data_IF_883097670348
#
_entry.id   IF_883097670348
#
_cell.length_a   1.000
_cell.length_b   1.000
_cell.length_c   1.000
_cell.angle_alpha   90.00
_cell.angle_beta   90.00
_cell.angle_gamma   90.00
#
_symmetry.space_group_name_H-M   'P 1'
#
loop_
_entity.id
_entity.type
_entity.pdbx_description
1 polymer ?
#
# COMPACT_ATOMS: atom_id res chain seq x y z
N UNK A 1 -14.81 -0.38 5.47
CA UNK A 1 -14.67 0.75 6.13
C UNK A 1 -13.76 1.04 6.67
N UNK A 2 -12.54 0.51 7.02
CA UNK A 2 -10.91 0.67 7.51
C UNK A 2 -10.56 1.65 6.56
N UNK A 3 -10.40 1.85 5.22
CA UNK A 3 -9.85 2.71 4.17
C UNK A 3 -10.70 4.08 4.64
N UNK A 4 -11.57 4.16 4.74
CA UNK A 4 -12.97 5.64 4.43
C UNK A 4 -11.79 5.93 5.68
N UNK A 5 -11.56 5.26 7.18
CA UNK A 5 -11.52 5.96 7.83
C UNK A 5 -10.10 6.34 8.05
N UNK A 6 -9.14 5.66 7.46
CA UNK A 6 -7.61 6.39 7.23
C UNK A 6 -7.56 7.43 6.27
N UNK A 7 -8.01 7.51 5.19
CA UNK A 7 -8.90 8.94 5.03
C UNK A 7 -9.13 10.03 4.88
N UNK A 8 -10.32 10.12 5.66
CA UNK A 8 -11.03 10.88 6.11
C UNK A 8 -10.82 11.39 7.65
N UNK A 9 -9.88 10.20 8.62
CA UNK A 9 -10.52 10.47 9.66
C UNK A 9 -11.71 9.96 10.37
N UNK A 10 -11.05 9.41 12.06
CA UNK A 10 -12.14 8.85 12.76
C UNK A 10 -12.73 9.98 13.57
N UNK A 11 -14.36 10.29 12.72
CA UNK A 11 -15.53 10.81 13.30
C UNK A 11 -15.69 10.74 14.85
N UNK A 12 -15.33 12.00 15.62
CA UNK A 12 -15.32 12.16 17.55
C UNK A 12 -16.26 13.20 17.52
N UNK A 13 -16.97 12.65 18.82
CA UNK A 13 -17.51 14.06 19.60
C UNK A 13 -16.77 14.48 21.11
N UNK A 14 -16.73 15.71 21.22
CA UNK A 14 -16.17 16.14 22.55
C UNK A 14 -17.06 17.07 23.15
N UNK A 15 -16.94 17.72 24.55
CA UNK A 15 -17.32 18.62 24.85
C UNK A 15 -15.89 19.65 24.99
N UNK A 16 -16.56 20.60 24.81
CA UNK A 16 -15.87 22.20 24.59
C UNK A 16 -16.27 23.33 24.97
N UNK A 17 -16.14 24.29 26.46
CA UNK A 17 -17.44 25.32 26.58
C UNK A 17 -18.41 25.14 27.50
N UNK A 18 -18.86 23.93 27.43
CA UNK A 18 -20.28 23.22 27.73
C UNK A 18 -20.75 22.82 25.92
N UNK A 19 -20.47 22.98 25.36
CA UNK A 19 -21.22 22.89 23.88
C UNK A 19 -20.25 21.05 23.50
N UNK A 20 -21.11 20.62 23.09
CA UNK A 20 -20.82 19.23 22.07
C UNK A 20 -20.31 19.41 20.87
N UNK A 21 -19.07 19.12 20.62
CA UNK A 21 -18.26 19.25 18.63
C UNK A 21 -18.15 18.23 18.33
N UNK A 22 -18.37 18.34 17.08
CA UNK A 22 -17.83 17.20 16.14
C UNK A 22 -16.52 17.51 15.30
N UNK A 23 -15.73 16.18 15.49
CA UNK A 23 -14.26 16.70 14.40
C UNK A 23 -14.27 15.26 13.86
N UNK A 24 -12.68 15.31 13.31
CA UNK A 24 -12.44 14.25 12.72
C UNK A 24 -11.16 13.71 13.33
N UNK A 25 -10.33 12.93 14.21
CA UNK A 25 -9.01 12.25 14.29
C UNK A 25 -8.46 12.09 13.27
N UNK A 26 -7.39 12.29 12.69
CA UNK A 26 -6.39 12.12 11.57
C UNK A 26 -5.61 11.19 11.79
N UNK A 27 -5.70 10.01 11.58
CA UNK A 27 -4.87 8.83 11.28
C UNK A 27 -3.55 8.90 10.73
N UNK A 28 -3.66 10.03 9.94
CA UNK A 28 -2.40 9.72 9.07
C UNK A 28 -2.28 11.82 8.90
N UNK A 29 -0.92 11.59 8.78
CA UNK A 29 -0.49 13.27 7.99
C UNK A 29 -0.44 13.16 6.74
N UNK A 30 -1.35 13.50 5.99
CA UNK A 30 -0.84 13.06 4.53
C UNK A 30 -0.62 14.47 4.04
N UNK A 31 -0.14 15.42 4.71
CA UNK A 31 0.79 16.78 3.99
C UNK A 31 2.12 17.33 4.06
N UNK A 32 2.52 15.70 5.15
CA UNK A 32 3.74 16.19 5.68
C UNK A 32 4.31 14.75 6.15
N UNK A 33 4.72 13.89 5.01
CA UNK A 33 4.79 12.15 5.00
C UNK A 33 5.50 12.52 6.62
N UNK A 34 6.97 13.05 6.67
CA UNK A 34 7.76 12.88 7.80
C UNK A 34 7.67 13.37 8.98
N UNK A 35 5.97 13.48 9.10
CA UNK A 35 5.03 13.47 10.35
C UNK A 35 4.53 12.52 11.21
N UNK A 36 4.60 11.46 10.10
CA UNK A 36 4.43 9.76 10.39
C UNK A 36 5.50 8.99 11.38
N UNK A 37 4.94 8.21 11.93
CA UNK A 37 5.78 6.92 12.02
C UNK A 37 6.16 5.70 10.83
N UNK A 38 7.20 5.87 10.82
CA UNK A 38 7.51 4.64 9.73
C UNK A 38 7.93 3.44 10.21
N UNK A 39 7.76 2.35 10.18
CA UNK A 39 7.80 1.19 10.90
C UNK A 39 8.04 0.06 10.09
N UNK A 40 9.25 -0.83 10.19
CA UNK A 40 9.23 -2.36 9.44
C UNK A 40 9.78 -3.29 10.33
N UNK A 41 8.73 -4.18 9.85
CA UNK A 41 9.17 -5.24 10.99
C UNK A 41 9.47 -6.70 10.26
N UNK A 42 10.60 -7.48 10.46
CA UNK A 42 10.78 -8.53 9.67
C UNK A 42 10.03 -9.58 10.84
N UNK A 43 9.88 -10.29 10.00
CA UNK A 43 9.36 -12.19 10.82
C UNK A 43 8.22 -11.29 11.81
N UNK A 44 7.53 -10.87 12.02
CA UNK A 44 6.36 -10.34 12.71
C UNK A 44 5.57 -11.87 13.42
N UNK A 45 5.57 -12.42 14.50
CA UNK A 45 4.91 -13.41 15.10
C UNK A 45 3.13 -12.90 14.96
N UNK A 46 2.47 -13.61 14.25
CA UNK A 46 0.88 -12.73 14.36
C UNK A 46 -0.02 -14.57 14.78
N UNK A 47 -0.49 -14.68 15.56
CA UNK A 47 -1.39 -15.77 16.25
C UNK A 47 -2.69 -15.57 16.08
N UNK A 48 -3.38 -16.37 15.02
CA UNK A 48 -4.78 -16.58 15.33
C UNK A 48 -5.55 -17.29 15.94
N UNK A 49 -6.73 -17.67 15.50
CA UNK A 49 -7.54 -18.84 16.43
C UNK A 49 -6.43 -20.39 16.39
N UNK A 50 -6.35 -20.75 15.46
CA UNK A 50 -5.46 -22.37 15.50
C UNK A 50 -4.31 -21.92 14.97
N UNK A 51 -3.47 -21.09 14.22
CA UNK A 51 -2.45 -21.01 13.63
C UNK A 51 -2.02 -19.76 14.09
N UNK A 52 -0.06 -19.72 14.42
CA UNK A 52 0.75 -18.67 13.85
C UNK A 52 1.57 -19.09 13.12
N UNK A 53 1.31 -17.81 12.07
CA UNK A 53 2.17 -16.93 10.92
C UNK A 53 3.18 -16.02 10.84
N UNK A 54 4.15 -15.86 10.35
CA UNK A 54 5.34 -15.01 10.20
C UNK A 54 5.33 -14.31 8.92
N UNK A 55 5.05 -13.82 8.48
CA UNK A 55 4.67 -12.69 7.18
C UNK A 55 6.53 -12.27 7.33
N UNK A 56 6.88 -12.37 6.19
CA UNK A 56 8.74 -11.67 6.04
C UNK A 56 8.78 -10.54 6.69
N UNK A 57 7.84 -9.28 6.15
CA UNK A 57 7.56 -8.10 6.21
C UNK A 57 6.16 -7.63 6.81
N UNK A 58 6.16 -6.53 7.74
CA UNK A 58 5.03 -5.64 7.67
C UNK A 58 5.45 -4.04 8.37
N UNK A 59 4.74 -3.18 6.90
CA UNK A 59 5.10 -1.84 7.15
C UNK A 59 4.01 -1.28 7.59
N UNK A 60 4.42 -0.27 9.07
CA UNK A 60 3.36 0.29 10.09
C UNK A 60 3.39 1.44 9.79
N UNK A 61 2.06 2.13 9.50
CA UNK A 61 2.14 3.69 9.53
C UNK A 61 1.57 4.34 10.73
N UNK A 62 1.97 4.87 11.47
CA UNK A 62 1.62 5.09 13.12
C UNK A 62 0.76 4.18 14.07
N UNK A 63 1.40 3.16 13.73
CA UNK A 63 1.20 1.64 14.32
C UNK A 63 -0.19 1.16 13.47
N UNK A 64 -0.20 1.17 12.55
CA UNK A 64 -1.56 0.73 11.67
C UNK A 64 -0.50 -0.24 10.41
N UNK A 65 -0.40 -1.45 10.42
CA UNK A 65 -0.04 -2.23 9.50
C UNK A 65 -0.61 -2.53 8.03
N UNK A 66 -0.06 -1.26 7.26
CA UNK A 66 -1.01 -0.78 6.13
C UNK A 66 -0.45 -1.71 5.03
N UNK A 67 1.21 -2.86 5.12
CA UNK A 67 1.56 -3.36 3.82
C UNK A 67 2.18 -4.59 4.26
N UNK A 68 1.55 -6.06 3.98
CA UNK A 68 2.63 -7.01 3.98
C UNK A 68 3.02 -7.55 2.94
N UNK A 69 4.00 -7.32 3.03
CA UNK A 69 5.30 -8.46 2.20
C UNK A 69 5.65 -9.61 2.19
N UNK A 70 5.70 -10.81 1.37
CA UNK A 70 6.08 -11.89 1.82
C UNK A 70 7.24 -12.29 0.30
N UNK A 71 8.32 -12.90 1.01
CA UNK A 71 9.54 -13.05 -0.51
C UNK A 71 9.49 -14.33 -0.38
N UNK A 72 10.17 -14.76 -1.28
CA UNK A 72 10.69 -16.18 -1.65
C UNK A 72 12.33 -16.23 -1.94
N UNK A 73 13.15 -16.49 -1.90
CA UNK A 73 14.70 -17.00 -1.42
C UNK A 73 15.23 -16.95 -2.65
N UNK A 74 15.27 -16.56 -3.55
CA UNK A 74 15.84 -16.28 -4.64
C UNK A 74 17.11 -17.60 -5.51
N UNK A 75 17.46 -17.97 -4.25
CA UNK A 75 18.73 -18.76 -3.91
C UNK A 75 18.13 -20.48 -4.28
N UNK A 76 16.56 -20.74 -4.11
CA UNK A 76 15.91 -22.07 -4.64
C UNK A 76 15.57 -21.89 -5.37
N UNK A 77 15.45 -23.18 -6.07
CA UNK A 77 15.74 -23.46 -7.69
C UNK A 77 14.27 -23.49 -7.67
N UNK A 78 13.49 -23.92 -7.04
CA UNK A 78 12.04 -23.75 -7.26
C UNK A 78 11.46 -22.13 -6.98
N UNK A 79 12.29 -21.25 -6.65
CA UNK A 79 11.86 -19.97 -6.12
C UNK A 79 10.83 -19.32 -7.08
N UNK A 80 9.71 -18.89 -6.90
CA UNK A 80 8.30 -18.74 -7.33
C UNK A 80 7.65 -17.31 -6.73
N UNK A 81 7.56 -16.29 -7.66
CA UNK A 81 6.91 -15.06 -6.85
C UNK A 81 5.08 -15.98 -6.48
N UNK A 82 4.89 -16.82 -7.33
CA UNK A 82 3.44 -17.26 -7.44
C UNK A 82 3.02 -17.90 -5.76
N UNK A 83 4.26 -18.72 -5.81
CA UNK A 83 4.40 -19.39 -4.23
C UNK A 83 4.39 -18.28 -3.00
N UNK A 84 4.88 -17.32 -3.17
CA UNK A 84 4.81 -16.06 -2.22
C UNK A 84 2.83 -15.63 -2.21
N UNK A 85 2.31 -15.43 -3.63
CA UNK A 85 1.08 -15.11 -3.33
C UNK A 85 -0.03 -16.44 -2.77
N UNK A 86 0.19 -17.49 -2.58
CA UNK A 86 -0.54 -18.59 -2.15
C UNK A 86 -0.67 -18.70 -0.74
N UNK A 87 0.82 -18.30 -0.34
CA UNK A 87 1.30 -18.38 1.00
C UNK A 87 0.59 -17.22 1.80
N UNK A 88 0.46 -15.64 1.24
CA UNK A 88 -0.69 -14.88 1.50
C UNK A 88 -1.96 -15.32 1.69
N UNK A 89 -2.71 -16.34 0.56
CA UNK A 89 -3.90 -16.57 0.93
C UNK A 89 -4.26 -17.79 1.85
N UNK A 90 -3.11 -18.80 2.58
CA UNK A 90 -2.95 -19.09 3.36
C UNK A 90 -3.17 -18.29 4.58
N UNK A 91 -2.06 -17.17 4.83
CA UNK A 91 -2.37 -16.33 5.50
C UNK A 91 -3.52 -15.85 6.17
N UNK A 92 -4.39 -15.60 5.09
CA UNK A 92 -5.96 -14.78 5.68
C UNK A 92 -6.64 -15.24 5.67
N UNK A 93 -6.75 -17.33 5.61
CA UNK A 93 -7.78 -18.16 5.96
C UNK A 93 -6.82 -18.13 7.65
N UNK A 94 -6.01 -18.42 8.01
CA UNK A 94 -5.28 -18.55 9.40
C UNK A 94 -5.08 -17.45 9.94
N UNK A 95 -4.78 -16.38 9.87
CA UNK A 95 -4.50 -14.93 10.86
C UNK A 95 -5.42 -13.77 9.76
N UNK A 96 -6.51 -14.01 9.97
CA UNK A 96 -7.17 -13.06 9.15
C UNK A 96 -7.36 -11.79 10.00
N UNK A 97 -7.19 -11.40 10.60
CA UNK A 97 -7.14 -10.11 11.61
C UNK A 97 -5.78 -9.33 11.41
N UNK A 98 -5.11 -9.84 10.92
CA UNK A 98 -3.91 -9.16 10.55
C UNK A 98 -4.22 -8.62 9.14
N UNK A 99 -5.36 -8.68 8.58
CA UNK A 99 -5.42 -7.97 7.16
C UNK A 99 -6.66 -6.43 7.43
N UNK A 100 -7.02 -6.97 8.80
CA UNK A 100 -7.99 -6.06 8.98
C UNK A 100 -7.52 -4.79 8.45
N UNK A 101 -6.29 -4.22 8.55
CA UNK A 101 -5.93 -2.75 8.36
C UNK A 101 -4.92 -2.72 7.41
N UNK A 102 -4.99 -4.00 6.59
CA UNK A 102 -3.98 -4.13 5.04
C UNK A 102 -4.99 -3.13 4.14
N UNK A 103 -3.88 -2.61 3.45
CA UNK A 103 -4.04 -1.47 2.39
C UNK A 103 -3.40 -2.49 0.89
N UNK A 104 -2.23 -2.87 0.79
CA UNK A 104 -1.39 -3.44 -0.11
C UNK A 104 -0.62 -4.49 0.28
N UNK A 105 -0.60 -5.48 -0.62
CA UNK A 105 0.08 -6.79 -0.43
C UNK A 105 1.51 -6.49 -1.68
N UNK A 106 2.64 -6.77 -0.98
CA UNK A 106 3.57 -7.13 -1.75
C UNK A 106 4.48 -9.06 -2.20
N UNK A 107 4.46 -9.21 -3.10
CA UNK A 107 4.92 -10.53 -3.15
C UNK A 107 6.70 -10.59 -4.31
N UNK A 108 7.10 -10.75 -3.50
CA UNK A 108 8.79 -11.23 -4.29
C UNK A 108 8.98 -12.17 -4.67
N UNK A 109 10.22 -13.22 -5.42
CA UNK A 109 10.51 -14.27 -5.46
C UNK A 109 12.58 -13.77 -5.64
N UNK A 110 12.28 -12.42 -5.71
CA UNK A 110 13.92 -11.91 -5.81
C UNK A 110 14.38 -11.03 -7.06
N UNK A 111 13.53 -11.64 -8.23
CA UNK A 111 13.57 -11.73 -9.68
C UNK A 111 12.57 -10.91 -10.01
N UNK A 112 11.07 -11.12 -9.69
CA UNK A 112 9.96 -10.62 -10.10
C UNK A 112 9.26 -9.89 -8.70
N UNK A 113 8.57 -9.05 -8.32
CA UNK A 113 8.44 -8.20 -7.62
C UNK A 113 7.00 -7.24 -8.09
N UNK A 114 5.61 -8.09 -7.29
CA UNK A 114 4.36 -7.80 -7.43
C UNK A 114 3.85 -7.01 -6.49
N UNK A 115 3.19 -5.77 -6.66
CA UNK A 115 1.81 -5.37 -5.56
C UNK A 115 0.22 -5.75 -6.11
N UNK A 116 -0.20 -6.10 -5.12
CA UNK A 116 -1.92 -6.42 -5.48
C UNK A 116 -2.43 -5.94 -4.05
N UNK A 117 -4.16 -5.53 -4.31
CA UNK A 117 -4.89 -5.48 -3.04
C UNK A 117 -5.29 -6.74 -1.98
N UNK A 118 -5.78 -6.36 -1.19
CA UNK A 118 -6.27 -7.77 -0.27
C UNK A 118 -7.54 -8.70 -1.30
N UNK A 119 -8.03 -8.20 -1.51
CA UNK A 119 -8.95 -8.81 -2.50
C UNK A 119 -8.67 -9.12 -4.31
N UNK A 120 -7.40 -8.74 -4.67
CA UNK A 120 -6.62 -8.96 -6.20
C UNK A 120 -6.66 -10.66 -5.97
N UNK A 121 -7.09 -11.20 -7.29
CA UNK A 121 -6.45 -12.69 -7.87
C UNK A 121 -5.13 -12.53 -8.23
N UNK A 122 -4.37 -13.18 -9.00
CA UNK A 122 -2.93 -13.32 -9.67
C UNK A 122 -2.82 -12.55 -10.24
N UNK A 123 -3.90 -12.78 -11.40
CA UNK A 123 -3.95 -11.83 -12.79
C UNK A 123 -3.80 -10.08 -12.18
N UNK A 124 -4.38 -9.89 -11.26
CA UNK A 124 -4.26 -8.45 -10.84
C UNK A 124 -2.84 -8.12 -9.72
N UNK A 125 -1.70 -8.95 -9.90
CA UNK A 125 -0.75 -8.31 -9.02
C UNK A 125 0.00 -7.79 -9.71
N UNK A 126 0.35 -6.86 -9.67
CA UNK A 126 1.52 -5.80 -10.83
C UNK A 126 2.44 -5.54 -10.68
N UNK A 127 3.61 -5.77 -11.88
CA UNK A 127 4.96 -5.16 -11.39
C UNK A 127 4.96 -3.15 -11.13
N UNK A 128 6.13 -2.64 -10.21
CA UNK A 128 5.79 -1.68 -10.17
C UNK A 128 7.39 -1.26 -11.12
N UNK A 129 7.37 -0.06 -12.25
CA UNK A 129 8.29 -0.39 -12.59
C UNK A 129 9.28 0.73 -13.34
N UNK A 130 8.81 1.75 -12.07
CA UNK A 130 9.41 3.17 -12.50
C UNK A 130 9.36 3.90 -11.27
N UNK A 131 10.75 4.70 -10.34
CA UNK A 131 10.94 5.24 -9.24
C UNK A 131 10.32 6.60 -9.12
N UNK A 132 10.68 7.14 -10.60
CA UNK A 132 10.74 8.39 -10.68
C UNK A 132 9.17 8.80 -11.71
N UNK A 133 8.86 8.11 -12.30
CA UNK A 133 7.30 8.06 -13.83
C UNK A 133 8.29 8.41 -14.88
N UNK A 134 9.40 8.80 -15.60
CA UNK A 134 9.87 9.10 -16.25
C UNK A 134 10.71 8.13 -17.24
N UNK A 135 11.43 7.18 -16.67
CA UNK A 135 12.16 5.94 -17.23
C UNK A 135 11.98 4.84 -16.53
N UNK A 136 12.05 3.81 -17.57
CA UNK A 136 11.42 2.69 -17.05
C UNK A 136 12.75 1.80 -16.36
N UNK A 137 13.15 1.55 -15.19
CA UNK A 137 13.64 1.03 -14.22
C UNK A 137 14.42 -0.20 -14.99
N UNK A 138 15.70 -0.94 -14.44
CA UNK A 138 16.11 -2.11 -15.13
C UNK A 138 15.50 -2.81 -14.48
N UNK A 139 14.85 -4.35 -15.27
CA UNK A 139 15.02 -5.41 -15.12
C UNK A 139 15.90 -6.42 -14.13
N UNK A 140 15.58 -7.85 -13.80
CA UNK A 140 16.70 -8.12 -13.27
C UNK A 140 16.75 -8.47 -11.82
N UNK A 141 17.53 -9.67 -11.23
CA UNK A 141 17.51 -10.07 -9.87
C UNK A 141 17.88 -8.88 -8.91
N UNK A 142 16.79 -8.68 -7.77
CA UNK A 142 16.82 -7.38 -7.19
C UNK A 142 15.94 -5.90 -7.22
N UNK A 143 16.03 -5.99 -8.60
CA UNK A 143 15.75 -4.40 -9.10
C UNK A 143 14.53 -4.08 -9.57
N UNK A 144 13.49 -4.97 -9.29
CA UNK A 144 12.11 -4.77 -9.46
C UNK A 144 11.34 -4.81 -7.83
N UNK A 145 12.19 -5.22 -6.99
CA UNK A 145 12.18 -5.03 -5.16
C UNK A 145 12.29 -3.80 -5.12
N UNK A 146 13.69 -3.35 -5.75
CA UNK A 146 14.01 -1.85 -5.27
C UNK A 146 13.34 -0.97 -5.88
N UNK A 147 13.23 -1.33 -7.19
CA UNK A 147 12.45 -0.53 -8.27
C UNK A 147 10.47 0.03 -7.02
N UNK A 148 10.40 -1.25 -6.98
CA UNK A 148 9.13 -1.16 -5.94
C UNK A 148 8.75 -0.53 -4.81
N UNK A 149 9.72 -0.83 -3.80
CA UNK A 149 10.38 -0.40 -2.97
C UNK A 149 10.89 1.49 -2.57
N UNK A 150 11.61 1.92 -3.64
CA UNK A 150 11.92 2.95 -3.60
C UNK A 150 10.57 4.04 -4.55
N UNK A 151 10.24 3.31 -5.28
CA UNK A 151 8.98 3.57 -6.00
C UNK A 151 7.41 3.67 -4.87
N UNK A 152 6.46 3.12 -5.25
CA UNK A 152 5.25 3.40 -4.11
C UNK A 152 5.50 2.67 -2.80
N UNK A 153 6.73 2.26 -2.33
CA UNK A 153 6.65 2.62 -1.11
C UNK A 153 7.25 3.27 0.00
N UNK A 154 7.90 4.34 -0.80
CA UNK A 154 8.79 5.53 -0.54
C UNK A 154 7.38 6.20 0.66
N UNK A 155 7.56 7.06 1.53
CA UNK A 155 6.82 7.44 2.36
C UNK A 155 5.59 8.50 1.91
N UNK A 156 6.21 9.50 0.69
CA UNK A 156 5.41 10.73 -0.09
C UNK A 156 4.16 9.72 -0.99
N UNK A 157 5.19 8.91 -1.44
CA UNK A 157 4.40 8.00 -2.98
C UNK A 157 3.26 6.81 -2.16
N UNK A 158 3.61 6.45 -0.86
CA UNK A 158 2.75 5.18 -0.28
C UNK A 158 1.68 6.31 0.16
N UNK A 159 1.94 7.66 0.67
CA UNK A 159 0.42 8.28 1.05
C UNK A 159 -0.60 8.43 0.36
N UNK A 160 0.70 9.37 -1.00
CA UNK A 160 -0.44 9.62 -2.12
C UNK A 160 -1.26 8.35 -2.74
N UNK A 161 -0.49 7.43 -3.11
CA UNK A 161 -1.05 6.16 -3.59
C UNK A 161 -2.23 5.64 -2.69
N UNK A 162 -2.41 5.14 -1.47
CA UNK A 162 -3.22 4.89 -0.40
C UNK A 162 -4.12 6.01 -0.85
N UNK A 163 -4.15 6.85 -0.52
CA UNK A 163 -5.44 8.25 -0.39
C UNK A 163 -5.82 8.78 -1.88
N UNK A 164 -5.56 8.21 -2.82
CA UNK A 164 -6.20 8.56 -3.99
C UNK A 164 -6.21 7.41 -5.26
N UNK A 165 -5.59 6.44 -4.83
CA UNK A 165 -5.21 5.52 -5.75
C UNK A 165 -5.92 3.58 -5.18
N UNK A 166 -6.72 4.05 -4.53
CA UNK A 166 -7.25 2.83 -4.21
C UNK A 166 -9.03 2.92 -4.50
N UNK A 167 -9.62 2.35 -5.00
CA UNK A 167 -11.02 2.01 -5.56
C UNK A 167 -11.84 0.82 -4.77
N UNK A 168 -13.16 0.87 -4.56
CA UNK A 168 -13.99 -0.10 -4.35
C UNK A 168 -15.30 -0.06 -4.93
N UNK A 169 -15.24 -1.39 -5.68
CA UNK A 169 -16.53 -1.45 -6.61
C UNK A 169 -16.99 -2.80 -5.55
N UNK A 170 -18.49 -2.41 -6.26
CA UNK A 170 -19.21 -3.91 -5.60
C UNK A 170 -19.82 -4.89 -6.66
N UNK A 171 -19.53 -5.69 -7.09
CA UNK A 171 -19.56 -6.87 -7.88
C UNK A 171 -19.73 -8.43 -7.26
N UNK A 172 -21.16 -8.58 -6.60
CA UNK A 172 -21.45 -9.97 -5.67
C UNK A 172 -20.92 -10.15 -4.62
N UNK A 173 -19.52 -8.98 -4.47
CA UNK A 173 -19.26 -8.58 -3.63
C UNK A 173 -17.76 -7.11 -3.06
N UNK A 174 -17.34 -7.27 -2.03
CA UNK A 174 -16.97 -5.84 -2.08
C UNK A 174 -15.06 -6.09 -2.63
N UNK A 175 -15.21 -5.46 -3.51
CA UNK A 175 -13.98 -5.62 -5.05
C UNK A 175 -13.05 -4.41 -4.17
N UNK A 176 -11.37 -4.75 -3.57
CA UNK A 176 -10.61 -3.40 -3.35
C UNK A 176 -9.73 -3.46 -4.92
N UNK A 177 -9.71 -2.74 -5.43
CA UNK A 177 -9.09 -2.36 -6.84
C UNK A 177 -8.05 -0.98 -6.34
N UNK A 178 -6.42 -1.43 -6.78
CA UNK A 178 -5.26 -0.39 -6.25
C UNK A 178 -4.75 -0.10 -8.10
N UNK A 179 -4.40 1.38 -8.62
CA UNK A 179 -3.62 1.41 -9.52
C UNK A 179 -2.70 0.92 -9.99
N UNK A 180 -2.19 0.86 -11.11
CA UNK A 180 -0.98 0.66 -11.75
C UNK A 180 -0.02 1.98 -11.97
N UNK A 181 1.54 1.32 -11.90
CA UNK A 181 2.59 2.66 -11.65
C UNK A 181 2.35 3.74 -13.03
N UNK A 182 2.08 3.28 -14.33
CA UNK A 182 1.66 3.69 -15.56
C UNK A 182 0.35 5.35 -15.09
N UNK A 183 -1.05 4.64 -14.34
CA UNK A 183 -1.73 4.96 -14.07
C UNK A 183 -1.51 6.33 -12.80
N UNK A 184 -0.77 5.58 -11.69
CA UNK A 184 -0.39 6.68 -10.35
C UNK A 184 0.26 7.71 -10.96
N UNK A 185 1.95 7.47 -11.90
CA UNK A 185 2.63 8.66 -12.35
C UNK A 185 1.56 9.37 -13.80
N UNK A 186 0.97 8.81 -14.51
CA UNK A 186 0.27 9.85 -15.46
C UNK A 186 -0.85 10.73 -14.83
N UNK A 187 -1.50 10.27 -13.94
CA UNK A 187 -2.20 11.44 -13.59
C UNK A 187 -1.53 12.34 -12.60
N UNK A 188 -0.60 11.88 -11.46
CA UNK A 188 0.30 12.78 -10.76
C UNK A 188 0.70 13.73 -12.04
N UNK A 189 1.75 13.43 -12.96
CA UNK A 189 2.08 14.09 -14.02
C UNK A 189 1.23 15.22 -14.56
N UNK A 190 -0.26 14.50 -14.78
CA UNK A 190 -1.37 15.53 -15.56
C UNK A 190 -1.52 16.53 -14.58
N UNK A 191 -1.84 16.18 -12.96
CA UNK A 191 -2.30 17.66 -11.56
C UNK A 191 -1.06 18.53 -11.82
N UNK A 192 0.07 17.99 -12.21
CA UNK A 192 1.37 19.02 -11.84
C UNK A 192 1.54 20.02 -13.02
N UNK A 193 0.98 19.42 -14.13
CA UNK A 193 0.51 20.60 -15.33
C UNK A 193 -0.41 21.48 -15.35
N UNK A 194 -1.43 20.63 -14.86
CA UNK A 194 -2.69 21.74 -14.43
C UNK A 194 -2.06 22.86 -13.44
N UNK A 195 -1.42 22.65 -13.02
CA UNK A 195 -1.25 23.64 -11.24
C UNK A 195 -0.40 24.43 -12.14
N UNK A 196 0.56 23.88 -12.65
CA UNK A 196 1.99 24.97 -13.49
C UNK A 196 0.83 25.96 -14.19
N UNK A 197 -0.13 25.37 -15.36
CA UNK A 197 -1.05 25.97 -15.99
C UNK A 197 -1.63 26.69 -15.84
N UNK A 198 -2.34 27.00 -14.12
CA UNK A 198 -3.22 27.54 -12.90
C UNK A 198 -2.50 28.80 -12.82
N UNK A 199 -1.48 29.01 -12.17
CA UNK A 199 -0.70 29.57 -11.80
C UNK A 199 -0.85 31.46 -12.66
N UNK A 200 -0.90 32.48 -11.74
CA UNK A 200 -1.02 33.86 -12.14
C UNK A 200 -0.39 33.85 -13.21
N UNK A 201 1.44 33.78 -13.34
CA UNK A 201 2.23 33.70 -14.32
C UNK A 201 2.28 32.84 -15.47
N UNK A 202 0.95 31.81 -15.99
CA UNK A 202 0.71 31.60 -16.48
C UNK A 202 1.53 30.96 -17.67
N UNK A 203 2.91 30.41 -17.41
CA UNK A 203 3.65 29.92 -18.57
C UNK A 203 3.69 28.58 -18.29
N UNK A 204 4.14 27.88 -19.09
CA UNK A 204 4.68 26.16 -18.70
C UNK A 204 5.77 25.70 -18.75
#
# INVERSE_FOLDING_TARGET
>A
QFHRLLVTGVPVQYQRDGETRGDFVKLVDWAAPARNEWLAVNQLSITGPHHTRRPDIVLFVNGLPLVLIELKNPADQNADVWKAFHQIQTYKDQIADAFQYNEVLVISDGTDALLGSLSADSERFMAWRTIDGVTLDPLGPFNELQTLVRGVLAPAFLLDYLRFFVLFEEDGGLIKKIAGYHQFHAVRAAIGQVIAASRPDGLP
#
